data_IF_429313416389
#
_entry.id   IF_429313416389
#
_cell.length_a   1.000
_cell.length_b   1.000
_cell.length_c   1.000
_cell.angle_alpha   90.00
_cell.angle_beta   90.00
_cell.angle_gamma   90.00
#
_symmetry.space_group_name_H-M   'P 1'
#
loop_
_entity.id
_entity.type
_entity.pdbx_description
1 polymer ?
#
# COMPACT_ATOMS: atom_id res chain seq x y z
N UNK A 1 4.76 -3.67 12.39
CA UNK A 1 5.88 -2.56 12.62
C UNK A 1 7.02 -3.20 12.45
N UNK A 2 7.75 -3.74 13.81
CA UNK A 2 8.74 -4.00 14.05
C UNK A 2 9.37 -4.78 12.44
N UNK A 3 8.49 -5.57 12.00
CA UNK A 3 9.22 -6.36 10.66
C UNK A 3 8.83 -5.26 9.20
N UNK A 4 8.07 -4.36 9.42
CA UNK A 4 8.50 -3.31 8.75
C UNK A 4 9.92 -2.35 8.57
N UNK A 5 10.04 -1.78 9.87
CA UNK A 5 11.03 -1.16 9.74
C UNK A 5 12.52 -1.98 9.49
N UNK A 6 12.32 -3.48 9.92
CA UNK A 6 13.48 -4.78 9.20
C UNK A 6 13.50 -4.09 8.24
N UNK A 7 12.39 -4.42 7.27
CA UNK A 7 12.23 -5.19 5.81
C UNK A 7 12.70 -3.24 4.84
N UNK A 8 12.55 -2.55 5.81
CA UNK A 8 13.45 -0.50 4.89
C UNK A 8 14.77 -0.79 5.04
N UNK A 9 15.04 -1.17 6.30
CA UNK A 9 16.51 -0.91 6.88
C UNK A 9 17.31 -2.17 5.80
N UNK A 10 16.82 -3.12 5.10
CA UNK A 10 16.92 -4.38 4.59
C UNK A 10 17.21 -3.67 2.72
N UNK A 11 15.89 -2.87 2.85
CA UNK A 11 15.52 -2.61 1.50
C UNK A 11 15.42 -1.07 1.11
N UNK A 12 16.77 -0.36 1.69
CA UNK A 12 16.93 1.17 0.97
C UNK A 12 16.70 1.59 -0.08
N UNK A 13 16.84 0.71 -1.35
CA UNK A 13 16.08 1.57 -2.29
C UNK A 13 15.00 1.71 -2.25
N UNK A 14 14.14 0.44 -2.19
CA UNK A 14 12.69 0.72 -2.27
C UNK A 14 12.02 1.50 -1.60
N UNK A 15 13.01 1.96 -0.44
CA UNK A 15 12.20 3.04 0.69
C UNK A 15 12.51 4.49 -0.29
N UNK A 16 14.01 4.53 -1.19
CA UNK A 16 13.88 5.84 -1.67
C UNK A 16 12.64 5.75 -3.00
N UNK A 17 13.24 4.34 -3.93
CA UNK A 17 11.96 4.57 -4.39
C UNK A 17 10.72 5.39 -4.62
N UNK A 18 9.78 4.58 -2.93
CA UNK A 18 8.82 4.91 -2.88
C UNK A 18 8.87 6.38 -2.55
N UNK A 19 10.00 7.03 -1.80
CA UNK A 19 10.15 8.48 -1.24
C UNK A 19 9.73 9.33 -2.63
N UNK A 20 10.75 8.86 -3.77
CA UNK A 20 10.21 9.66 -5.21
C UNK A 20 9.45 9.68 -5.71
N UNK A 21 8.52 8.13 -5.84
CA UNK A 21 7.47 8.60 -6.15
C UNK A 21 6.54 9.31 -5.63
N UNK A 22 6.58 9.57 -4.37
CA UNK A 22 5.37 10.04 -3.73
C UNK A 22 5.75 11.96 -3.75
N UNK A 23 7.16 11.68 -4.22
CA UNK A 23 7.39 13.47 -4.68
C UNK A 23 7.23 14.48 -6.18
N UNK A 24 7.24 12.96 -6.79
CA UNK A 24 6.41 13.02 -8.28
C UNK A 24 5.52 13.50 -8.30
N UNK A 25 4.71 14.34 -9.45
CA UNK A 25 3.96 14.62 -9.94
C UNK A 25 2.56 13.13 -9.88
N UNK A 26 2.79 12.37 -10.66
CA UNK A 26 2.00 11.32 -10.48
C UNK A 26 1.84 10.38 -9.16
N UNK A 27 2.85 10.21 -8.32
CA UNK A 27 2.88 9.95 -6.72
C UNK A 27 1.86 11.17 -6.00
N UNK A 28 1.89 12.32 -6.39
CA UNK A 28 0.79 13.13 -5.75
C UNK A 28 -0.54 13.06 -6.12
N UNK A 29 -0.87 13.19 -7.39
CA UNK A 29 -2.45 12.96 -8.13
C UNK A 29 -2.42 11.59 -7.27
N UNK A 30 -1.84 10.42 -6.72
CA UNK A 30 -2.29 9.07 -6.75
C UNK A 30 -2.95 9.19 -5.20
N UNK A 31 -1.83 9.94 -4.50
CA UNK A 31 -2.37 10.36 -2.99
C UNK A 31 -3.70 10.97 -2.51
N UNK A 32 -3.86 11.93 -3.73
CA UNK A 32 -4.64 12.47 -3.59
C UNK A 32 -5.92 12.14 -4.10
N UNK A 33 -6.23 10.79 -4.79
CA UNK A 33 -7.15 9.88 -5.25
C UNK A 33 -7.35 8.92 -4.22
N UNK A 34 -6.66 8.59 -3.61
CA UNK A 34 -6.59 7.85 -2.18
C UNK A 34 -7.45 8.69 -0.89
N UNK A 35 -6.91 10.03 -1.03
CA UNK A 35 -7.42 10.09 -0.22
C UNK A 35 -8.61 10.88 -0.40
N UNK A 36 -8.95 10.92 -1.37
CA UNK A 36 -10.83 11.35 -1.72
C UNK A 36 -11.61 10.42 -1.44
N UNK A 37 -11.11 8.94 -2.10
CA UNK A 37 -11.68 7.75 -1.89
C UNK A 37 -11.77 7.85 -0.19
N UNK A 38 -11.07 7.68 0.48
CA UNK A 38 -10.72 7.10 1.91
C UNK A 38 -12.54 8.47 2.53
N UNK A 39 -11.81 9.58 2.18
CA UNK A 39 -13.15 10.29 2.83
C UNK A 39 -14.06 10.55 2.25
N UNK A 40 -14.48 9.67 1.49
CA UNK A 40 -15.95 9.29 0.99
C UNK A 40 -16.74 8.21 1.97
N UNK A 41 -16.44 8.04 2.82
CA UNK A 41 -16.66 7.12 4.07
C UNK A 41 -17.14 5.93 3.98
N UNK A 42 -17.18 5.05 2.22
CA UNK A 42 -17.42 4.03 2.08
C UNK A 42 -16.80 2.90 2.48
N UNK A 43 -15.25 3.26 2.67
CA UNK A 43 -14.27 1.79 3.22
C UNK A 43 -13.87 2.20 4.23
N UNK A 44 -13.59 0.96 5.08
CA UNK A 44 -13.19 0.44 6.43
C UNK A 44 -11.37 0.58 6.53
N UNK A 45 -11.08 0.36 5.45
CA UNK A 45 -9.77 -0.65 4.95
C UNK A 45 -9.44 0.00 3.99
N UNK A 46 -8.06 0.11 3.92
CA UNK A 46 -7.03 0.22 2.67
C UNK A 46 -6.57 -1.31 2.58
N UNK A 47 -6.32 -1.88 1.55
CA UNK A 47 -5.71 -3.32 1.14
C UNK A 47 -5.34 -3.17 0.08
N UNK A 48 -3.11 -3.19 -0.03
CA UNK A 48 -2.37 -2.56 -0.75
C UNK A 48 -1.86 -3.90 -1.01
N UNK A 49 -1.27 -4.06 -2.18
CA UNK A 49 -1.20 -5.83 -2.78
C UNK A 49 -0.31 -5.16 -4.04
N UNK A 50 1.15 -6.12 -3.86
CA UNK A 50 1.69 -6.30 -5.33
C UNK A 50 2.55 -7.04 -4.80
N UNK A 51 3.77 -7.54 -5.71
CA UNK A 51 4.55 -8.63 -6.11
C UNK A 51 6.08 -7.84 -6.00
N UNK A 52 7.08 -9.05 -5.55
CA UNK A 52 8.86 -8.22 -5.49
C UNK A 52 8.74 -7.20 -4.95
N UNK A 53 8.99 -6.19 -5.65
CA UNK A 53 9.25 -4.66 -5.30
C UNK A 53 8.47 -3.78 -5.37
N UNK A 54 7.32 -4.32 -5.74
CA UNK A 54 5.86 -3.56 -5.48
C UNK A 54 5.10 -4.09 -4.56
N UNK A 55 5.59 -5.09 -3.74
CA UNK A 55 5.14 -5.47 -1.85
C UNK A 55 5.86 -4.56 -1.45
N UNK A 56 7.07 -4.47 -1.71
CA UNK A 56 7.67 -2.95 -0.67
C UNK A 56 7.37 -2.26 -0.38
N UNK A 57 6.81 -1.15 -1.52
CA UNK A 57 6.85 -0.22 -1.69
C UNK A 57 4.49 -0.31 -1.70
N UNK A 58 4.16 -1.49 -1.34
CA UNK A 58 2.60 -1.59 -0.33
C UNK A 58 2.92 -1.58 0.82
N UNK A 59 4.11 -2.24 1.29
CA UNK A 59 4.57 -2.28 2.97
C UNK A 59 4.92 -0.94 3.56
N UNK A 60 5.77 -0.25 2.68
CA UNK A 60 5.99 1.30 3.05
C UNK A 60 4.80 2.19 2.93
N UNK A 61 3.96 2.28 1.62
CA UNK A 61 2.39 2.92 1.63
C UNK A 61 1.73 2.66 3.23
N UNK A 62 1.18 1.36 2.76
CA UNK A 62 0.25 0.88 4.13
C UNK A 62 1.13 1.47 5.38
N UNK A 63 1.96 1.13 6.01
CA UNK A 63 2.58 2.03 7.51
C UNK A 63 2.37 3.60 7.33
N UNK A 64 2.88 4.43 6.08
CA UNK A 64 2.75 5.58 5.93
C UNK A 64 0.77 6.33 6.56
N UNK A 65 0.08 5.05 5.50
CA UNK A 65 -1.59 5.43 6.12
C UNK A 65 -1.65 5.15 8.07
N UNK A 66 -1.19 3.66 8.19
CA UNK A 66 -1.40 3.65 9.41
C UNK A 66 -0.52 4.82 10.57
N UNK A 67 0.01 5.64 10.32
CA UNK A 67 0.60 6.40 11.06
C UNK A 67 -0.10 7.81 11.05
N UNK A 68 -1.31 7.68 9.58
CA UNK A 68 -1.94 8.59 10.09
C UNK A 68 -3.39 8.53 10.21
N UNK A 69 -3.82 7.10 10.89
CA UNK A 69 -4.42 6.62 11.71
C UNK A 69 -5.30 5.92 10.76
N UNK A 70 -5.10 5.50 9.87
CA UNK A 70 -5.88 5.19 8.89
C UNK A 70 -5.62 3.61 8.18
N UNK A 71 -6.73 2.49 8.65
CA UNK A 71 -6.29 1.04 8.48
C UNK A 71 -5.84 0.86 7.56
N UNK A 72 -4.64 0.21 7.26
CA UNK A 72 -3.94 -0.05 5.75
C UNK A 72 -2.76 -1.52 6.35
N UNK A 73 -2.86 -2.31 4.99
CA UNK A 73 -2.45 -3.30 5.07
C UNK A 73 -1.91 -3.99 3.98
N UNK A 74 -0.72 -4.40 4.15
CA UNK A 74 -0.18 -4.96 2.56
C UNK A 74 0.06 -6.11 2.52
N UNK A 75 -0.48 -6.77 1.71
CA UNK A 75 -0.58 -8.19 1.10
C UNK A 75 0.27 -8.40 -0.05
N UNK A 76 0.77 -9.71 -0.08
CA UNK A 76 1.27 -10.36 -1.25
C UNK A 76 0.12 -10.67 -2.31
N UNK A 77 0.42 -10.07 -3.60
CA UNK A 77 -0.44 -10.96 -4.64
C UNK A 77 -0.64 -12.21 -4.57
N UNK A 78 0.06 -13.09 -4.67
CA UNK A 78 -0.20 -14.15 -4.63
C UNK A 78 -0.74 -14.58 -3.51
N UNK A 79 0.06 -14.32 -2.27
CA UNK A 79 -1.25 -15.10 -0.92
C UNK A 79 -2.36 -14.24 -0.88
N UNK A 80 -2.60 -12.94 -1.22
CA UNK A 80 -4.01 -12.47 -1.27
C UNK A 80 -4.81 -13.44 -2.26
N UNK A 81 -4.75 -13.86 -3.73
CA UNK A 81 -5.21 -14.52 -4.01
C UNK A 81 -5.37 -15.87 -3.74
N UNK A 82 -4.40 -16.74 -3.04
CA UNK A 82 -4.69 -18.18 -2.61
C UNK A 82 -5.07 -18.64 -1.68
N UNK A 83 -5.29 -17.38 -0.57
CA UNK A 83 -5.38 -17.73 1.00
C UNK A 83 -5.56 -16.74 1.60
N UNK A 84 -5.76 -15.23 1.31
CA UNK A 84 -6.62 -14.20 1.88
C UNK A 84 -7.67 -13.67 0.92
N UNK A 85 -7.87 -14.26 0.20
CA UNK A 85 -9.64 -13.80 -0.52
C UNK A 85 -10.53 -13.21 0.10
N UNK A 86 -10.56 -14.07 1.61
CA UNK A 86 -11.72 -13.77 2.06
C UNK A 86 -11.87 -12.27 3.14
N UNK A 87 -10.42 -12.07 2.90
CA UNK A 87 -10.40 -10.26 3.66
C UNK A 87 -10.47 -9.17 2.90
N UNK A 88 -11.23 -9.79 1.69
CA UNK A 88 -11.57 -8.69 0.41
C UNK A 88 -13.33 -8.62 1.02
N UNK A 89 -13.36 -7.50 1.24
CA UNK A 89 -15.06 -6.79 1.32
C UNK A 89 -15.83 -6.04 0.76
N UNK A 90 -17.19 -5.71 0.28
CA UNK A 90 -17.29 -4.36 -0.50
C UNK A 90 -16.69 -3.05 0.43
N UNK A 91 -16.57 -3.25 1.80
CA UNK A 91 -15.49 -1.89 2.08
C UNK A 91 -14.07 -1.84 2.62
N UNK A 92 -13.96 -2.80 1.48
CA UNK A 92 -12.17 -2.65 1.81
C UNK A 92 -11.64 -1.71 0.11
N UNK A 93 -11.13 -0.75 0.55
CA UNK A 93 -10.55 -0.20 -0.79
C UNK A 93 -9.10 -1.20 -0.73
N UNK A 94 -9.20 -1.57 -2.48
CA UNK A 94 -7.45 -2.07 -2.95
C UNK A 94 -6.85 -1.47 -3.79
N UNK A 95 -5.81 -1.61 -3.23
CA UNK A 95 -4.85 -0.49 -4.13
C UNK A 95 -3.42 -1.71 -4.58
N UNK A 96 -3.52 -1.62 -6.57
CA UNK A 96 -2.64 -3.01 -6.47
C UNK A 96 -1.70 -1.73 -7.17
N UNK A 97 -0.45 -2.25 -6.60
CA UNK A 97 0.78 -1.42 -6.79
C UNK A 97 0.98 -2.51 -8.01
N UNK A 98 2.05 -2.09 -9.02
CA UNK A 98 2.50 -2.84 -10.76
C UNK A 98 3.60 -2.00 -11.29
N UNK A 99 4.90 -2.65 -11.47
CA UNK A 99 6.03 -1.73 -12.49
C UNK A 99 5.50 -2.02 -13.79
N UNK A 100 4.67 -3.12 -14.01
CA UNK A 100 5.07 -3.21 -15.93
C UNK A 100 3.49 -3.08 -16.32
N UNK A 101 2.34 -1.91 -15.55
CA UNK A 101 0.96 -2.36 -15.68
C UNK A 101 0.27 -3.49 -15.06
#
# INVERSE_FOLDING_TARGET
MVQFFQEIQEQPQALLQTANFYKSVEGKSVLSQISELWCSGKYRNILLTGMGSSYFIANATASLLNSYKIPAYALNAGELLHYQISLISPESLIICISQSG
#
